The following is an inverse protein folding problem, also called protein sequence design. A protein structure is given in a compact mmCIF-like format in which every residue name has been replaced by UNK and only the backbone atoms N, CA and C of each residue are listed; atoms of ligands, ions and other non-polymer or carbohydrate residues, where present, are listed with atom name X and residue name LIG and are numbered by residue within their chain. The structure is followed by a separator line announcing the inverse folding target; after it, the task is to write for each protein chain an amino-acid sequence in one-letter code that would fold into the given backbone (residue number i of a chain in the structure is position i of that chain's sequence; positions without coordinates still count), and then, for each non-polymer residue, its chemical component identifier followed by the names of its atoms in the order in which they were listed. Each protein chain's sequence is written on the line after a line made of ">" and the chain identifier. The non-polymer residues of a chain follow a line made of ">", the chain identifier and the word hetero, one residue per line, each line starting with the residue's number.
data_IF_032195125147
#
_entry.id   IF_032195125147
#
_cell.length_a   1.000
_cell.length_b   1.000
_cell.length_c   1.000
_cell.angle_alpha   90.00
_cell.angle_beta   90.00
_cell.angle_gamma   90.00
#
_symmetry.space_group_name_H-M   'P 1'
#
loop_
_entity.id
_entity.type
_entity.pdbx_description
1 polymer ?
#
# COMPACT_ATOMS: atom_id res chain seq x y z
N UNK A 1 30.06 15.39 -11.97
CA UNK A 1 29.04 14.24 -10.91
C UNK A 1 29.61 12.92 -10.89
N UNK A 2 29.62 12.88 -9.50
CA UNK A 2 29.33 11.14 -9.63
C UNK A 2 27.73 10.62 -9.76
N UNK A 3 27.63 9.58 -10.21
CA UNK A 3 26.65 9.12 -10.77
C UNK A 3 26.15 7.64 -9.82
N UNK A 4 24.60 7.24 -9.91
CA UNK A 4 24.28 6.23 -9.42
C UNK A 4 25.16 4.94 -9.86
N UNK A 5 25.83 4.07 -9.31
CA UNK A 5 25.78 2.82 -9.70
C UNK A 5 24.93 2.18 -10.68
N UNK A 6 25.22 1.91 -12.04
CA UNK A 6 24.21 0.97 -13.20
C UNK A 6 23.28 0.23 -12.63
N UNK A 7 23.58 -0.62 -11.88
CA UNK A 7 22.98 -1.64 -11.68
C UNK A 7 22.02 -1.45 -10.49
N UNK A 8 22.27 0.06 -9.66
CA UNK A 8 21.13 0.56 -9.28
C UNK A 8 19.84 1.05 -9.87
N UNK A 9 20.04 1.93 -11.03
CA UNK A 9 18.85 2.20 -11.68
C UNK A 9 17.79 1.11 -12.07
N UNK A 10 18.06 -0.05 -12.16
CA UNK A 10 16.80 -1.01 -12.60
C UNK A 10 16.28 -1.68 -10.86
N UNK A 11 16.74 -1.12 -10.15
CA UNK A 11 16.24 -1.55 -8.72
C UNK A 11 15.61 -0.25 -8.56
N UNK A 12 15.97 1.01 -8.82
CA UNK A 12 15.41 2.32 -8.63
C UNK A 12 13.88 2.22 -8.96
N UNK A 13 14.36 1.92 -10.52
CA UNK A 13 13.09 1.54 -11.57
C UNK A 13 11.74 0.33 -10.86
N UNK A 14 12.35 -0.89 -10.47
CA UNK A 14 11.49 -1.43 -9.81
C UNK A 14 10.79 -1.31 -8.54
N UNK A 15 11.46 -0.19 -7.63
CA UNK A 15 10.87 -0.01 -6.64
C UNK A 15 9.62 1.09 -6.84
N UNK A 16 10.01 1.70 -7.49
CA UNK A 16 8.71 2.31 -8.57
C UNK A 16 7.69 1.89 -8.52
N UNK A 17 7.74 0.91 -9.37
CA UNK A 17 6.81 0.10 -10.06
C UNK A 17 6.22 -0.52 -9.15
N UNK A 18 6.79 -1.71 -8.30
CA UNK A 18 6.44 -2.58 -7.30
C UNK A 18 5.21 -1.19 -6.13
N UNK A 19 5.90 0.40 -5.63
CA UNK A 19 5.63 1.26 -4.82
C UNK A 19 3.89 1.33 -5.45
N UNK A 20 3.81 1.29 -6.96
CA UNK A 20 2.59 2.02 -7.99
C UNK A 20 1.65 0.82 -7.76
N UNK A 21 1.93 -0.49 -8.10
CA UNK A 21 0.90 -1.94 -7.56
C UNK A 21 0.64 -1.84 -6.30
N UNK A 22 1.06 -1.72 -4.90
CA UNK A 22 0.40 -0.98 -3.84
C UNK A 22 -0.47 -0.19 -3.81
N UNK A 23 -0.14 0.93 -4.32
CA UNK A 23 -1.00 2.23 -4.86
C UNK A 23 -2.53 2.17 -5.22
N UNK A 24 -2.28 1.12 -6.22
CA UNK A 24 -3.11 0.74 -7.13
C UNK A 24 -4.28 -0.16 -6.27
N UNK A 25 -3.52 -1.25 -5.51
CA UNK A 25 -4.32 -2.18 -4.86
C UNK A 25 -5.03 -1.30 -3.26
N UNK A 26 -4.63 -0.29 -3.37
CA UNK A 26 -5.17 0.63 -1.72
C UNK A 26 -5.94 1.22 -2.50
N UNK A 27 -6.00 1.87 -3.73
CA UNK A 27 -6.87 3.09 -4.49
C UNK A 27 -7.93 2.14 -5.04
N UNK A 28 -7.73 1.08 -5.07
CA UNK A 28 -8.90 0.26 -5.25
C UNK A 28 -9.68 -0.30 -4.34
N UNK A 29 -9.13 -0.59 -3.24
CA UNK A 29 -10.26 -0.73 -1.64
C UNK A 29 -10.77 0.65 -1.29
N UNK A 30 -9.89 1.48 -1.27
CA UNK A 30 -10.35 2.60 -0.73
C UNK A 30 -11.69 3.15 -1.95
N UNK A 31 -11.69 3.24 -2.86
CA UNK A 31 -12.81 3.13 -4.04
C UNK A 31 -14.53 3.07 -3.53
N UNK A 32 -13.97 1.47 -2.82
CA UNK A 32 -15.26 0.51 -2.40
C UNK A 32 -15.39 1.22 -1.17
N UNK A 33 -15.16 1.78 -0.75
CA UNK A 33 -15.33 2.45 0.70
C UNK A 33 -15.15 4.37 0.57
N UNK A 34 -15.41 4.30 -0.09
CA UNK A 34 -14.99 5.91 -0.33
C UNK A 34 -16.88 6.26 0.02
N UNK A 35 -17.69 5.72 0.33
CA UNK A 35 -18.88 6.34 0.57
C UNK A 35 -19.25 6.24 2.00
N UNK A 36 -17.98 5.70 2.93
CA UNK A 36 -18.06 5.44 4.26
C UNK A 36 -18.04 6.84 4.70
N UNK A 37 -18.38 7.40 6.29
CA UNK A 37 -18.02 8.34 6.95
C UNK A 37 -16.65 9.05 6.98
N UNK A 38 -15.51 8.24 6.64
CA UNK A 38 -13.98 8.43 6.28
C UNK A 38 -14.08 8.93 5.10
N UNK A 39 -14.65 8.22 3.78
CA UNK A 39 -14.36 9.02 2.67
C UNK A 39 -15.45 10.02 2.09
N UNK A 40 -16.22 10.38 3.15
CA UNK A 40 -17.23 11.71 2.67
C UNK A 40 -16.03 13.04 3.54
N UNK A 41 -15.26 12.85 4.35
CA UNK A 41 -15.00 13.87 4.90
C UNK A 41 -14.08 15.05 3.86
N UNK A 42 -13.31 14.29 3.10
CA UNK A 42 -12.46 15.24 1.88
C UNK A 42 -12.77 15.02 0.50
N UNK A 43 -13.38 15.79 -0.16
CA UNK A 43 -13.98 15.75 -1.22
C UNK A 43 -12.98 15.24 -2.14
N UNK A 44 -11.51 14.69 -1.64
CA UNK A 44 -10.48 14.50 -3.14
C UNK A 44 -10.83 13.03 -2.93
N UNK A 45 -11.39 12.30 -1.99
CA UNK A 45 -12.11 10.71 -2.21
C UNK A 45 -13.61 10.40 -2.73
N UNK A 46 -13.75 10.98 -3.16
CA UNK A 46 -15.16 11.38 -3.88
C UNK A 46 -14.67 11.43 -5.13
N UNK A 47 -15.28 10.08 -6.03
CA UNK A 47 -15.13 9.38 -7.06
C UNK A 47 -13.62 8.84 -7.39
N UNK A 48 -12.99 8.48 -6.68
CA UNK A 48 -11.84 7.25 -6.17
C UNK A 48 -12.38 6.00 -7.57
N UNK A 49 -12.00 5.88 -8.30
CA UNK A 49 -12.38 4.27 -9.07
C UNK A 49 -10.52 4.04 -9.58
N UNK A 50 -10.60 2.63 -9.47
CA UNK A 50 -9.41 1.80 -9.92
C UNK A 50 -9.16 2.28 -11.99
N UNK A 51 -10.16 2.51 -12.38
CA UNK A 51 -9.94 3.09 -13.91
C UNK A 51 -8.91 4.60 -13.94
N UNK A 52 -9.58 5.33 -12.90
CA UNK A 52 -8.55 6.51 -12.72
C UNK A 52 -7.56 6.48 -12.33
N UNK A 53 -6.99 5.61 -11.32
CA UNK A 53 -5.62 5.45 -11.59
C UNK A 53 -4.90 4.76 -12.87
N UNK A 54 -5.40 3.89 -13.29
CA UNK A 54 -4.61 3.54 -14.47
C UNK A 54 -4.65 4.07 -16.03
N UNK A 55 -5.69 4.50 -16.23
CA UNK A 55 -6.42 5.17 -17.27
C UNK A 55 -6.29 7.02 -17.41
N UNK A 56 -6.25 7.65 -15.74
CA UNK A 56 -6.45 9.20 -15.53
C UNK A 56 -5.31 9.76 -16.25
N UNK A 57 -5.42 11.47 -16.26
CA UNK A 57 -3.93 11.50 -16.16
C UNK A 57 -3.57 12.13 -14.77
N UNK A 58 -2.01 11.79 -14.51
CA UNK A 58 -2.00 11.97 -13.58
C UNK A 58 -1.68 12.53 -12.55
N UNK A 59 -2.41 13.89 -13.38
CA UNK A 59 -2.27 15.11 -12.51
C UNK A 59 -4.15 14.90 -11.55
N UNK A 60 -4.88 14.41 -12.47
CA UNK A 60 -6.01 14.13 -12.03
C UNK A 60 -6.30 12.87 -10.71
N UNK A 61 -5.07 12.57 -10.57
CA UNK A 61 -4.79 11.29 -8.78
C UNK A 61 -4.67 12.04 -7.98
N UNK A 62 -6.09 12.08 -7.52
CA UNK A 62 -6.43 13.21 -5.95
C UNK A 62 -6.04 12.96 -5.09
N UNK A 63 -5.49 11.61 -4.99
CA UNK A 63 -5.05 11.36 -3.76
C UNK A 63 -3.48 10.26 -3.35
N UNK A 64 -2.69 10.62 -2.66
CA UNK A 64 -1.59 10.08 -2.39
C UNK A 64 -1.69 9.07 -1.81
N UNK A 65 -0.38 8.32 -1.66
CA UNK A 65 -0.08 6.64 -0.73
C UNK A 65 -0.80 7.18 0.56
N UNK A 66 0.29 7.95 1.12
CA UNK A 66 -0.05 8.74 2.40
C UNK A 66 -1.37 8.79 2.77
N UNK A 67 -2.05 9.51 2.01
CA UNK A 67 -3.92 10.21 2.22
C UNK A 67 -4.68 9.26 2.34
N UNK A 68 -4.25 8.20 1.31
CA UNK A 68 -5.28 6.96 0.98
C UNK A 68 -4.76 6.27 2.94
N UNK A 69 -3.43 6.16 3.09
CA UNK A 69 -3.58 5.38 4.06
C UNK A 69 -4.35 6.30 5.68
N UNK A 70 -4.30 6.99 5.60
CA UNK A 70 -4.66 8.57 6.58
C UNK A 70 -6.03 8.19 6.35
N UNK A 71 -7.02 8.50 5.35
CA UNK A 71 -8.03 7.93 5.46
C UNK A 71 -8.79 6.69 5.97
N UNK A 72 -8.48 5.86 5.39
CA UNK A 72 -8.79 4.51 4.80
C UNK A 72 -8.16 3.46 6.04
N UNK A 73 -7.02 3.64 6.01
CA UNK A 73 -6.35 2.31 6.80
C UNK A 73 -7.00 1.91 7.96
N UNK A 74 -7.37 2.94 8.92
CA UNK A 74 -7.52 2.25 10.21
C UNK A 74 -9.16 1.51 9.91
N UNK A 75 -9.87 2.14 8.94
CA UNK A 75 -11.10 1.30 8.38
C UNK A 75 -11.16 -0.36 7.78
N UNK A 76 -9.67 -0.39 6.95
CA UNK A 76 -9.13 -1.10 6.32
C UNK A 76 -8.25 -2.74 7.34
N UNK A 77 -8.14 -1.78 8.21
CA UNK A 77 -6.93 -2.40 9.63
C UNK A 77 -5.75 -2.40 9.34
N UNK A 78 -4.88 -2.01 7.77
CA UNK A 78 -4.18 -1.89 7.75
C UNK A 78 -3.02 -0.96 8.13
N UNK A 79 -3.57 0.35 8.62
CA UNK A 79 -2.74 1.31 9.24
C UNK A 79 -2.03 0.41 10.79
N UNK A 80 -0.21 0.61 10.02
CA UNK A 80 0.32 0.18 10.84
C UNK A 80 1.37 0.96 10.88
N UNK A 81 2.48 1.26 11.49
CA UNK A 81 3.87 1.77 11.73
C UNK A 81 4.74 1.52 10.22
N UNK A 82 4.58 0.41 10.12
CA UNK A 82 5.71 -1.06 8.98
C UNK A 82 5.08 0.04 8.02
N UNK A 83 3.52 0.74 7.37
CA UNK A 83 3.10 0.98 6.21
C UNK A 83 3.00 2.42 6.14
N UNK A 84 2.92 3.41 7.11
CA UNK A 84 3.71 4.48 7.07
C UNK A 84 5.15 4.83 7.33
N UNK A 85 6.27 3.51 7.36
CA UNK A 85 7.26 4.07 7.03
C UNK A 85 7.42 3.07 5.40
N UNK A 86 6.43 2.61 4.81
CA UNK A 86 6.43 2.04 3.55
C UNK A 86 6.10 3.44 2.87
N UNK A 87 5.20 4.30 2.93
CA UNK A 87 4.90 5.28 1.85
C UNK A 87 5.72 6.46 2.41
N UNK A 88 6.79 6.68 3.18
CA UNK A 88 7.62 7.52 3.55
C UNK A 88 8.98 7.50 2.62
N UNK A 89 9.80 5.76 3.09
CA UNK A 89 10.29 5.49 2.18
C UNK A 89 9.89 5.56 0.84
N UNK A 90 8.96 5.70 -0.23
CA UNK A 90 8.27 5.75 -1.65
C UNK A 90 8.62 7.07 -1.65
N UNK A 91 7.87 7.79 -1.38
CA UNK A 91 8.34 9.33 -0.84
C UNK A 91 9.64 10.03 -1.03
N UNK A 92 10.45 9.02 -0.22
CA UNK A 92 11.88 9.45 -0.61
C UNK A 92 12.81 9.10 -1.57
N UNK A 93 12.30 7.80 -1.83
CA UNK A 93 12.46 6.95 -3.67
C UNK A 93 12.53 8.13 -4.66
N UNK A 94 11.14 8.20 -4.65
CA UNK A 94 10.57 9.90 -5.33
C UNK A 94 11.42 10.68 -5.39
N UNK A 95 11.86 11.31 -4.53
CA UNK A 95 11.60 12.76 -4.74
C UNK A 95 13.38 13.46 -4.31
N UNK A 96 14.20 12.44 -3.50
CA UNK A 96 15.87 12.62 -2.90
C UNK A 96 16.13 11.80 -2.90
N UNK A 97 15.84 10.17 -3.14
CA UNK A 97 17.04 8.99 -3.64
C UNK A 97 18.32 9.50 -4.15
N UNK A 98 18.44 9.95 -5.32
CA UNK A 98 19.43 10.13 -6.23
C UNK A 98 20.07 11.58 -5.39
N UNK A 99 19.60 12.52 -4.46
CA UNK A 99 20.29 13.24 -3.99
C UNK A 99 21.17 12.54 -2.51
N UNK A 100 20.40 11.94 -2.21
CA UNK A 100 21.31 11.12 -0.94
C UNK A 100 22.14 10.01 -0.78
N UNK A 101 21.91 8.99 -2.12
CA UNK A 101 22.78 8.39 -2.72
C UNK A 101 23.44 8.45 -3.97
N UNK A 102 23.40 9.79 -4.56
CA UNK A 102 23.21 9.75 -6.06
C UNK A 102 24.76 11.00 -6.17
N UNK A 103 24.53 11.79 -4.72
CA UNK A 103 25.84 13.26 -5.14
C UNK A 103 26.05 13.14 -3.74
N UNK A 104 27.22 13.95 -3.77
CA UNK A 104 27.75 14.42 -2.87
C UNK A 104 28.08 15.79 -3.23
N UNK A 105 27.12 16.66 -1.77
CA UNK A 105 26.94 18.38 -2.01
C UNK A 105 28.02 18.83 -1.08
N UNK A 106 28.91 19.55 -1.07
CA UNK A 106 29.30 20.12 -0.31
C UNK A 106 30.16 19.82 0.62
N UNK A 107 30.86 19.04 0.41
CA UNK A 107 31.75 17.69 1.39
C UNK A 107 31.18 16.94 2.17
N UNK A 108 29.88 16.91 2.20
CA UNK A 108 29.11 16.07 2.84
C UNK A 108 29.20 14.52 2.12
N UNK A 109 29.37 13.31 2.97
CA UNK A 109 29.41 12.03 1.85
C UNK A 109 28.09 11.96 1.90
N UNK A 110 28.27 10.91 0.59
CA UNK A 110 27.19 10.21 0.51
C UNK A 110 26.57 9.15 0.89
N UNK A 111 25.22 9.11 1.22
CA UNK A 111 25.12 8.00 2.67
C UNK A 111 24.97 6.57 2.07
N UNK A 112 25.40 5.89 2.79
CA UNK A 112 25.89 4.49 2.13
C UNK A 112 24.85 3.46 2.23
N UNK A 113 24.78 2.28 1.44
CA UNK A 113 23.65 1.21 1.14
C UNK A 113 22.65 1.70 0.75
N UNK A 114 22.66 2.35 -0.61
CA UNK A 114 21.30 2.81 -1.51
C UNK A 114 20.67 1.39 -2.01
N UNK A 115 21.53 0.77 -2.43
CA UNK A 115 21.21 -0.71 -2.81
C UNK A 115 20.38 -1.43 -1.88
N UNK A 116 20.86 -1.61 -0.84
CA UNK A 116 20.32 -2.58 0.38
C UNK A 116 19.05 -1.49 1.10
N UNK A 117 18.70 -0.40 0.99
CA UNK A 117 17.77 0.02 0.92
C UNK A 117 16.21 -0.23 -0.32
N UNK A 118 16.84 -0.04 -1.55
CA UNK A 118 16.19 -0.39 -2.52
C UNK A 118 15.61 -1.68 -2.65
N UNK A 119 16.41 -2.89 -1.96
CA UNK A 119 16.06 -4.30 -1.82
C UNK A 119 15.30 -4.45 -0.93
N UNK A 120 15.28 -4.10 0.49
CA UNK A 120 14.36 -4.23 1.82
C UNK A 120 13.01 -2.88 1.52
N UNK A 121 13.17 -2.48 0.29
CA UNK A 121 12.09 -1.55 0.00
C UNK A 121 10.82 -2.42 -0.58
N UNK A 122 11.84 -2.97 -2.00
CA UNK A 122 11.13 -3.90 -2.44
C UNK A 122 9.84 -5.23 -2.03
N UNK A 123 11.18 -5.89 -0.88
CA UNK A 123 10.65 -6.70 -0.15
C UNK A 123 9.34 -6.09 0.75
N UNK A 124 9.72 -5.06 1.29
CA UNK A 124 8.42 -4.72 1.72
C UNK A 124 6.97 -4.23 1.10
N UNK A 125 7.53 -3.53 -0.26
CA UNK A 125 6.36 -4.16 -1.12
C UNK A 125 5.91 -4.71 -1.06
N UNK A 126 6.35 -6.07 -1.93
CA UNK A 126 6.03 -7.37 -1.92
C UNK A 126 5.16 -8.12 -0.77
N UNK A 127 5.73 -7.78 0.35
CA UNK A 127 4.49 -7.86 1.49
C UNK A 127 2.73 -7.32 1.48
N UNK A 128 3.29 -5.92 1.27
CA UNK A 128 2.01 -5.30 1.46
C UNK A 128 1.18 -5.34 0.24
N UNK A 129 1.40 -5.77 -1.11
CA UNK A 129 0.99 -6.45 -2.37
C UNK A 129 0.08 -7.57 -1.91
N UNK A 130 0.59 -8.48 -1.07
CA UNK A 130 -0.03 -9.61 -0.70
C UNK A 130 -1.14 -9.30 0.23
N UNK A 131 -0.48 -8.51 1.47
CA UNK A 131 -1.11 -7.96 2.40
C UNK A 131 -2.92 -7.32 1.88
N UNK A 132 -2.85 -6.16 1.27
CA UNK A 132 -3.47 -5.65 0.24
C UNK A 132 -4.29 -6.72 -1.24
N UNK A 133 -3.67 -7.77 -1.24
CA UNK A 133 -4.49 -8.26 -2.48
C UNK A 133 -5.40 -9.72 -1.65
N UNK A 134 -4.95 -9.77 -0.30
CA UNK A 134 -5.66 -10.39 0.93
C UNK A 134 -7.00 -9.94 1.61
N UNK A 135 -6.60 -8.54 1.02
CA UNK A 135 -7.84 -7.88 1.66
C UNK A 135 -9.33 -7.87 0.92
N UNK A 136 -8.53 -7.32 -0.20
CA UNK A 136 -9.32 -7.47 -1.57
C UNK A 136 -10.41 -8.72 -2.11
N UNK A 137 -9.45 -9.29 -1.41
CA UNK A 137 -9.97 -11.52 -1.47
C UNK A 137 -11.21 -11.90 -0.08
N UNK A 138 -10.75 -10.86 0.94
CA UNK A 138 -11.64 -11.16 2.14
C UNK A 138 -12.55 -10.58 1.37
N UNK A 139 -12.60 -9.14 1.20
CA UNK A 139 -13.78 -8.51 1.42
C UNK A 139 -14.95 -8.89 0.36
N UNK A 140 -14.03 -9.32 -1.26
CA UNK A 140 -14.69 -9.73 -2.31
C UNK A 140 -15.95 -11.12 -1.24
N UNK A 141 -15.19 -12.17 -0.73
CA UNK A 141 -15.96 -13.40 -0.41
C UNK A 141 -16.98 -12.38 0.69
N UNK A 142 -16.60 -11.63 1.82
CA UNK A 142 -17.38 -11.34 2.83
C UNK A 142 -18.92 -10.63 2.18
N UNK A 143 -18.67 -9.52 0.69
CA UNK A 143 -19.64 -9.51 0.18
C UNK A 143 -20.62 -10.23 -0.77
N UNK A 144 -20.05 -11.66 -1.40
CA UNK A 144 -20.98 -12.02 -1.87
C UNK A 144 -21.60 -13.17 -1.02
N UNK A 145 -21.24 -13.38 0.55
CA UNK A 145 -21.91 -14.50 1.12
C UNK A 145 -23.19 -13.13 1.83
N UNK A 146 -23.02 -12.01 1.87
CA UNK A 146 -23.98 -10.79 2.30
C UNK A 146 -24.93 -11.35 1.13
N UNK A 147 -24.62 -10.78 0.07
CA UNK A 147 -25.73 -10.91 -1.64
C UNK A 147 -25.95 -12.22 -1.78
N UNK A 148 -25.47 -13.67 -1.45
CA UNK A 148 -25.92 -14.83 -2.11
C UNK A 148 -25.07 -15.01 -2.85
N UNK A 149 -24.04 -14.64 -3.49
CA UNK A 149 -23.56 -14.52 -4.33
C UNK A 149 -22.00 -14.91 -4.53
N UNK A 150 -22.14 -16.16 -3.25
CA UNK A 150 -21.00 -16.88 -3.10
C UNK A 150 -20.58 -17.91 -4.14
N UNK A 151 -21.37 -18.43 -5.29
CA UNK A 151 -21.32 -19.76 -5.61
C UNK A 151 -20.60 -19.04 -7.17
N UNK A 152 -20.49 -17.43 -7.31
CA UNK A 152 -20.14 -16.72 -8.20
C UNK A 152 -18.65 -16.23 -8.08
N UNK A 153 -17.55 -17.26 -7.02
CA UNK A 153 -16.57 -16.85 -6.81
C UNK A 153 -15.87 -17.75 -6.97
N UNK A 154 -14.79 -18.39 -7.50
CA UNK A 154 -13.54 -18.97 -7.63
C UNK A 154 -12.51 -18.52 -6.74
N UNK A 155 -11.80 -18.89 -5.16
CA UNK A 155 -10.63 -18.74 -5.18
C UNK A 155 -9.83 -19.73 -4.89
N UNK A 156 -8.96 -19.79 -5.67
CA UNK A 156 -7.32 -20.99 -5.00
C UNK A 156 -6.81 -20.85 -4.35
N UNK A 157 -6.03 -22.00 -3.92
CA UNK A 157 -5.79 -22.15 -2.89
C UNK A 157 -4.47 -20.70 -2.09
N UNK A 158 -4.03 -20.61 -3.65
CA UNK A 158 -3.03 -18.99 -3.39
C UNK A 158 -3.89 -17.66 -2.55
N UNK A 159 -4.75 -17.18 -3.30
CA UNK A 159 -5.90 -16.72 -2.66
C UNK A 159 -6.48 -16.77 -1.04
N UNK A 160 -6.49 -18.21 -0.71
CA UNK A 160 -7.16 -18.32 0.61
C UNK A 160 -6.01 -18.27 1.32
N UNK A 161 -4.76 -18.63 0.70
CA UNK A 161 -3.68 -18.12 1.90
C UNK A 161 -3.66 -16.66 1.84
N UNK A 162 -3.47 -15.79 0.63
CA UNK A 162 -3.21 -14.12 1.17
C UNK A 162 -4.23 -13.56 1.95
N UNK A 163 -5.78 -14.74 1.64
CA UNK A 163 -6.87 -14.04 2.84
C UNK A 163 -6.19 -14.33 4.21
N UNK A 164 -5.90 -15.44 4.62
CA UNK A 164 -5.49 -15.84 6.01
C UNK A 164 -4.50 -14.63 6.40
N UNK A 165 -3.09 -14.40 5.62
CA UNK A 165 -1.89 -13.46 5.84
C UNK A 165 -2.75 -12.31 6.18
N UNK A 166 -4.13 -11.95 5.81
CA UNK A 166 -4.41 -10.33 6.00
C UNK A 166 -5.52 -10.42 7.14
N UNK A 167 -5.90 -11.86 7.38
CA UNK A 167 -6.59 -11.90 8.49
C UNK A 167 -5.80 -11.19 9.93
N UNK A 168 -4.41 -12.34 9.88
CA UNK A 168 -3.41 -12.67 10.49
C UNK A 168 -2.76 -10.99 10.90
N UNK A 169 -2.36 -10.26 10.11
CA UNK A 169 -2.47 -8.96 9.98
C UNK A 169 -3.04 -7.90 10.90
N UNK A 170 -4.51 -8.48 10.02
CA UNK A 170 -5.83 -7.17 10.70
C UNK A 170 -6.03 -7.57 12.31
N UNK A 171 -5.86 -8.91 12.67
CA UNK A 171 -5.92 -9.37 14.18
C UNK A 171 -4.86 -8.65 14.71
N UNK A 172 -3.71 -8.00 14.83
CA UNK A 172 -3.05 -7.27 15.00
C UNK A 172 -3.09 -5.64 15.42
N UNK A 173 -3.94 -5.23 15.03
CA UNK A 173 -4.45 -3.94 14.51
C UNK A 173 -4.77 -3.19 16.06
N UNK A 174 -5.19 -2.57 16.40
CA UNK A 174 -5.07 -2.02 17.65
C UNK A 174 -6.69 -1.76 17.92
N UNK A 175 -7.34 -1.98 17.32
CA UNK A 175 -8.77 -1.81 17.20
C UNK A 175 -9.48 -3.33 16.75
N UNK A 176 -8.31 -4.28 16.21
CA UNK A 176 -9.28 -5.74 16.32
C UNK A 176 -8.92 -5.86 17.35
N UNK A 177 -7.59 -5.82 17.79
CA UNK A 177 -7.06 -6.32 19.05
C UNK A 177 -7.69 -6.03 20.68
N UNK A 178 -8.53 -4.75 20.46
CA UNK A 178 -9.24 -4.28 21.64
C UNK A 178 -10.58 -5.01 21.53
N UNK A 179 -10.93 -5.21 20.24
CA UNK A 179 -12.15 -6.26 20.71
C UNK A 179 -11.91 -7.31 20.95
N UNK A 180 -10.90 -7.97 20.27
CA UNK A 180 -10.99 -9.38 20.78
C UNK A 180 -10.33 -9.95 22.34
N UNK A 181 -9.47 -8.63 22.30
CA UNK A 181 -9.56 -8.92 24.06
C UNK A 181 -10.46 -8.72 25.31
N UNK A 182 -11.91 -7.78 24.68
CA UNK A 182 -12.96 -7.59 25.08
C UNK A 182 -14.12 -9.01 25.50
N UNK A 183 -14.52 -9.71 24.22
CA UNK A 183 -14.94 -10.88 24.48
C UNK A 183 -14.15 -11.95 25.24
N UNK A 184 -12.89 -11.79 25.38
CA UNK A 184 -12.43 -13.16 26.56
C UNK A 184 -12.94 -12.99 27.97
N UNK A 185 -13.44 -11.49 28.34
CA UNK A 185 -13.25 -10.81 29.77
C UNK A 185 -14.74 -11.18 30.04
#
# INVERSE_FOLDING_TARGET
>A
MRDLPLEDYPLLGLALVVAQRVEFALYGLASHIAHSPEGQKERRFRDLTPEKFLRGDPSELKATLGQLVEAFGDALFIRTPDLVTFYQDRNFIAHDYYRAFGMSVGGHPQRQGGREFLLKFIERAAFWEDILGGAIDFFKERAAEKFGRSAELNFTQADRERMRRYQEHAATHPRVKAHLESLVK
#
